data_IF_231574529488
#
_entry.id   IF_231574529488
#
_cell.length_a   1.000
_cell.length_b   1.000
_cell.length_c   1.000
_cell.angle_alpha   90.00
_cell.angle_beta   90.00
_cell.angle_gamma   90.00
#
_symmetry.space_group_name_H-M   'P 1'
#
loop_
_entity.id
_entity.type
_entity.pdbx_description
1 polymer ?
#
# COMPACT_ATOMS: atom_id res chain seq x y z
N UNK A 1 -7.49 -15.39 15.87
CA UNK A 1 -6.61 -14.57 16.42
C UNK A 1 -5.96 -14.97 17.71
N UNK A 2 -4.13 -14.98 18.17
CA UNK A 2 -3.86 -15.62 19.30
C UNK A 2 -3.99 -14.72 20.30
N UNK A 3 -4.34 -13.55 19.94
CA UNK A 3 -4.88 -12.67 21.52
C UNK A 3 -5.82 -12.04 21.35
N UNK A 4 -7.07 -11.74 22.19
CA UNK A 4 -8.46 -11.75 22.81
C UNK A 4 -8.66 -10.16 22.76
N UNK A 5 -7.90 -9.40 23.13
CA UNK A 5 -8.11 -7.57 23.20
C UNK A 5 -6.82 -6.78 23.78
N UNK A 6 -6.69 -5.61 22.98
CA UNK A 6 -5.85 -4.47 23.50
C UNK A 6 -4.92 -4.79 24.43
N UNK A 7 -3.49 -5.04 24.05
CA UNK A 7 -2.37 -4.93 24.41
C UNK A 7 -1.59 -3.91 23.14
N UNK A 8 -1.39 -2.71 23.94
CA UNK A 8 -0.21 -2.36 23.19
C UNK A 8 1.09 -2.60 22.98
N UNK A 9 1.88 -3.19 21.87
CA UNK A 9 3.68 -3.09 21.65
C UNK A 9 3.35 -5.02 21.10
N UNK A 10 2.40 -5.70 21.53
CA UNK A 10 2.20 -7.28 21.00
C UNK A 10 2.55 -7.43 19.86
N UNK A 11 3.98 -7.92 19.25
CA UNK A 11 4.82 -8.31 17.78
C UNK A 11 3.89 -9.99 17.77
N UNK A 12 2.95 -9.89 16.70
CA UNK A 12 3.00 -11.66 16.37
C UNK A 12 4.47 -12.37 16.10
N UNK A 13 4.20 -13.68 15.86
CA UNK A 13 5.36 -14.50 15.78
C UNK A 13 6.19 -14.23 14.57
N UNK A 14 5.45 -13.44 13.55
CA UNK A 14 6.12 -13.36 12.39
C UNK A 14 6.72 -12.11 12.25
N UNK A 15 6.33 -10.84 13.13
CA UNK A 15 7.02 -9.79 13.54
C UNK A 15 8.25 -9.87 14.18
N UNK A 16 8.22 -11.07 15.27
CA UNK A 16 9.73 -11.51 15.67
C UNK A 16 10.17 -12.40 15.23
N UNK A 17 10.21 -12.86 14.17
CA UNK A 17 10.72 -13.42 13.68
C UNK A 17 12.06 -12.75 12.56
N UNK A 18 11.87 -11.71 12.57
CA UNK A 18 12.91 -10.48 11.69
C UNK A 18 13.19 -10.74 10.48
N UNK A 19 12.17 -11.47 9.71
CA UNK A 19 12.48 -12.10 8.41
C UNK A 19 12.02 -11.06 7.60
N UNK A 20 11.16 -9.63 8.14
CA UNK A 20 11.06 -8.67 7.01
C UNK A 20 11.94 -7.76 6.77
N UNK A 21 12.04 -7.06 5.81
CA UNK A 21 12.76 -5.83 3.99
C UNK A 21 12.66 -4.87 4.88
N UNK A 22 11.96 -4.24 5.73
CA UNK A 22 10.95 -2.72 5.85
C UNK A 22 11.41 -2.54 7.38
N UNK A 23 11.30 -1.13 7.67
CA UNK A 23 11.25 -0.81 9.24
C UNK A 23 10.01 -0.55 10.02
N UNK A 24 9.23 -0.45 9.11
CA UNK A 24 7.84 0.40 9.94
C UNK A 24 6.58 -0.58 8.38
N UNK A 25 5.48 -1.20 8.92
CA UNK A 25 4.44 -1.06 8.43
C UNK A 25 3.30 -0.18 9.12
N UNK A 26 1.97 0.19 8.25
CA UNK A 26 1.45 1.37 8.78
C UNK A 26 0.13 0.44 8.00
N UNK A 27 -1.16 0.87 8.74
CA UNK A 27 -2.51 0.92 8.37
C UNK A 27 -3.09 1.53 9.23
N UNK A 28 -4.16 2.42 8.90
CA UNK A 28 -5.38 3.29 9.44
C UNK A 28 -5.64 2.38 10.57
N UNK A 29 -6.96 1.45 9.69
CA UNK A 29 -7.50 0.55 10.63
C UNK A 29 -7.60 -0.47 9.74
N UNK A 30 -8.73 -1.39 10.42
CA UNK A 30 -9.12 -2.87 10.23
C UNK A 30 -10.01 -2.44 9.00
N UNK A 31 -9.61 -4.03 8.26
CA UNK A 31 -10.31 -3.69 6.98
C UNK A 31 -11.90 -4.12 6.76
N UNK A 32 -12.66 -3.44 7.62
CA UNK A 32 -13.95 -4.15 7.97
C UNK A 32 -14.52 -2.74 7.86
N UNK A 33 -16.16 -2.83 7.52
CA UNK A 33 -17.75 -2.14 7.34
C UNK A 33 -17.44 -0.83 6.38
N UNK A 34 -17.27 0.14 7.02
CA UNK A 34 -17.45 1.15 6.10
C UNK A 34 -15.90 1.62 5.61
N UNK A 35 -14.91 0.96 6.20
CA UNK A 35 -13.20 1.36 5.74
C UNK A 35 -13.36 0.34 4.17
N UNK A 36 -13.62 -0.98 4.40
CA UNK A 36 -13.44 -1.84 3.29
C UNK A 36 -14.97 -1.92 1.98
N UNK A 37 -15.28 -0.89 2.64
CA UNK A 37 -16.07 -0.50 1.33
C UNK A 37 -16.31 0.82 0.67
N UNK A 38 -15.62 1.73 1.25
CA UNK A 38 -14.72 2.91 0.28
C UNK A 38 -13.70 2.30 -0.11
N UNK A 39 -12.45 1.67 0.48
CA UNK A 39 -11.72 0.88 -0.16
C UNK A 39 -12.17 0.29 -1.52
N UNK A 40 -13.41 -0.56 -1.40
CA UNK A 40 -13.90 -1.55 -2.49
C UNK A 40 -14.09 -0.44 -3.85
N UNK A 41 -15.14 0.66 -3.66
CA UNK A 41 -15.35 1.72 -4.34
C UNK A 41 -14.14 2.66 -4.55
N UNK A 42 -13.58 2.58 -3.97
CA UNK A 42 -11.91 3.13 -5.01
C UNK A 42 -11.28 2.41 -5.55
N UNK A 43 -11.17 1.18 -5.40
CA UNK A 43 -10.23 0.34 -6.07
C UNK A 43 -11.20 -0.22 -7.81
N UNK A 44 -12.19 -0.48 -7.24
CA UNK A 44 -12.77 -1.12 -8.69
C UNK A 44 -14.37 -0.63 -8.93
N UNK A 45 -14.95 0.35 -8.40
CA UNK A 45 -15.72 1.45 -8.52
C UNK A 45 -15.24 2.54 -9.54
N UNK A 46 -13.86 2.71 -9.04
CA UNK A 46 -12.89 3.84 -9.93
C UNK A 46 -14.05 5.42 -9.05
N UNK A 47 -14.28 5.20 -8.00
CA UNK A 47 -14.57 6.49 -7.45
C UNK A 47 -13.42 7.28 -6.70
N UNK A 48 -13.26 8.01 -7.35
CA UNK A 48 -11.95 8.81 -6.97
C UNK A 48 -12.07 10.40 -6.22
N UNK A 49 -13.64 10.56 -5.99
CA UNK A 49 -13.98 11.38 -4.67
C UNK A 49 -13.76 10.61 -3.88
N UNK A 50 -12.79 9.41 -3.51
CA UNK A 50 -12.24 8.70 -2.23
C UNK A 50 -10.50 9.47 -2.00
N UNK A 51 -10.07 9.15 -3.04
CA UNK A 51 -8.47 9.80 -2.56
C UNK A 51 -8.12 10.73 -1.59
N UNK A 52 -9.20 11.30 -1.65
CA UNK A 52 -8.83 12.33 -0.50
C UNK A 52 -9.11 12.07 0.43
N UNK A 53 -10.54 11.51 0.86
CA UNK A 53 -10.25 10.96 2.15
C UNK A 53 -9.89 9.32 2.95
N UNK A 54 -9.80 9.14 1.69
CA UNK A 54 -8.25 7.73 2.24
C UNK A 54 -7.38 8.02 1.93
N UNK A 55 -7.02 9.32 1.54
CA UNK A 55 -5.33 9.97 1.88
C UNK A 55 -5.12 10.67 3.21
N UNK A 56 -6.50 11.45 3.57
CA UNK A 56 -6.07 11.73 4.71
C UNK A 56 -6.21 10.77 5.65
N UNK A 57 -6.78 9.75 5.79
CA UNK A 57 -6.53 8.69 6.37
C UNK A 57 -5.08 7.54 6.86
N UNK A 58 -4.84 7.78 5.66
CA UNK A 58 -3.00 6.97 5.60
C UNK A 58 -2.53 8.24 5.81
N UNK A 59 -2.30 9.67 6.10
CA UNK A 59 -1.33 10.88 6.26
C UNK A 59 -1.64 10.64 7.94
N UNK A 60 -2.72 10.33 8.53
CA UNK A 60 -2.81 10.50 10.03
C UNK A 60 -2.25 9.08 10.67
N UNK A 61 -2.17 7.49 9.71
CA UNK A 61 -1.44 6.37 9.94
C UNK A 61 0.28 7.00 9.63
N UNK A 62 0.61 8.29 9.45
CA UNK A 62 1.97 8.23 8.52
C UNK A 62 2.53 9.91 8.89
N UNK A 63 2.08 10.09 10.05
CA UNK A 63 2.08 11.63 10.17
C UNK A 63 3.42 12.33 10.56
N UNK A 64 4.16 10.82 11.34
CA UNK A 64 5.13 10.75 11.97
C UNK A 64 6.82 10.52 10.52
N UNK A 65 6.08 10.49 9.30
CA UNK A 65 7.37 10.19 8.36
C UNK A 65 8.20 11.07 7.86
N UNK A 66 7.95 12.35 8.28
CA UNK A 66 8.66 13.73 8.22
C UNK A 66 9.83 13.80 9.31
N UNK A 67 9.42 13.43 10.46
CA UNK A 67 10.65 13.45 12.08
C UNK A 67 11.33 12.02 11.55
N UNK A 68 10.84 11.25 11.16
CA UNK A 68 11.63 10.09 10.81
C UNK A 68 13.16 9.58 9.96
N UNK A 69 13.13 11.64 8.85
CA UNK A 69 13.79 11.62 7.83
C UNK A 69 13.56 10.86 6.85
N UNK A 70 12.15 10.54 6.30
CA UNK A 70 11.95 9.52 5.04
C UNK A 70 12.05 10.96 3.77
N UNK A 71 12.66 10.42 2.91
CA UNK A 71 13.49 11.73 1.49
C UNK A 71 12.24 11.38 0.41
N UNK A 72 11.78 9.87 0.08
CA UNK A 72 10.97 10.06 -0.98
C UNK A 72 9.67 9.28 -0.89
N UNK A 73 8.80 9.66 -1.38
CA UNK A 73 7.68 8.26 -1.67
C UNK A 73 7.29 8.05 -3.01
N UNK A 74 7.46 6.68 -2.97
CA UNK A 74 7.50 5.59 -4.00
C UNK A 74 6.38 4.77 -4.34
N UNK A 75 5.01 4.85 -4.96
CA UNK A 75 4.14 4.43 -5.32
C UNK A 75 4.18 2.98 -5.70
N UNK A 76 4.01 2.38 -5.39
CA UNK A 76 4.08 0.67 -5.94
C UNK A 76 3.33 0.13 -7.83
N UNK A 77 3.94 0.41 -8.56
CA UNK A 77 3.64 0.25 -10.08
C UNK A 77 2.76 -1.18 -10.23
N UNK A 78 1.71 -0.31 -10.82
CA UNK A 78 0.50 -1.98 -11.54
C UNK A 78 1.17 -2.11 -12.76
N UNK A 79 0.84 -3.19 -13.35
CA UNK A 79 2.04 -4.09 -14.53
C UNK A 79 0.62 -2.56 -16.19
N UNK A 80 1.65 -1.97 -16.82
CA UNK A 80 1.25 -1.47 -18.17
C UNK A 80 -0.32 -2.46 -18.76
N UNK A 81 -0.39 -3.32 -18.65
CA UNK A 81 -1.72 -3.52 -19.05
C UNK A 81 -2.54 -3.51 -18.66
N UNK A 82 -2.66 -3.83 -17.04
CA UNK A 82 -3.64 -4.02 -16.15
C UNK A 82 -3.76 -2.15 -15.96
N UNK A 83 -2.61 -1.32 -15.90
CA UNK A 83 -3.03 0.16 -15.81
C UNK A 83 -3.96 0.79 -17.13
N UNK A 84 -3.65 -0.41 -18.20
CA UNK A 84 -4.68 0.53 -19.33
C UNK A 84 -6.15 -0.28 -19.08
N UNK A 85 -6.57 -1.19 -18.96
CA UNK A 85 -7.82 -1.82 -18.21
C UNK A 85 -8.64 -1.18 -17.12
N UNK A 86 -7.44 -0.84 -15.91
CA UNK A 86 -8.27 -0.43 -14.98
C UNK A 86 -8.43 1.39 -14.87
N UNK A 87 -7.30 2.17 -16.24
CA UNK A 87 -7.70 3.95 -16.04
C UNK A 87 -6.38 4.46 -14.93
N UNK A 88 -5.91 4.06 -14.22
CA UNK A 88 -5.45 4.52 -13.00
C UNK A 88 -4.84 3.79 -11.92
N UNK A 89 -3.46 4.05 -11.18
CA UNK A 89 -3.03 3.37 -10.10
C UNK A 89 -3.14 3.89 -9.10
N UNK A 90 -3.80 3.18 -8.31
CA UNK A 90 -4.67 3.08 -7.13
C UNK A 90 -3.43 3.77 -5.97
N UNK A 91 -1.91 3.26 -6.25
CA UNK A 91 -1.15 4.04 -4.84
C UNK A 91 -0.53 5.11 -5.19
N UNK A 92 -0.78 5.49 -6.69
CA UNK A 92 0.21 6.51 -7.32
C UNK A 92 -1.07 8.10 -6.95
N UNK A 93 -2.22 7.62 -6.94
CA UNK A 93 -3.08 9.12 -6.21
C UNK A 93 -3.24 9.15 -4.87
N UNK A 94 -3.09 8.09 -4.21
CA UNK A 94 -2.80 8.28 -2.51
C UNK A 94 -1.48 8.45 -2.41
N UNK A 95 -0.64 8.13 -2.98
CA UNK A 95 0.89 9.09 -3.21
C UNK A 95 1.36 10.49 -3.14
N UNK A 96 0.49 10.70 -4.55
CA UNK A 96 0.68 11.84 -5.04
C UNK A 96 -0.07 12.98 -3.53
N UNK A 97 -1.42 12.79 -2.50
CA UNK A 97 -2.43 13.34 -2.11
C UNK A 97 -0.88 13.32 -0.99
N UNK A 98 -0.59 12.32 -0.35
CA UNK A 98 0.38 12.25 0.93
C UNK A 98 1.51 13.45 0.68
N UNK A 99 2.05 12.96 -0.84
CA UNK A 99 3.18 14.01 -0.71
C UNK A 99 2.79 15.42 -0.91
N UNK A 100 1.59 15.90 -1.41
CA UNK A 100 1.42 17.63 -0.89
C UNK A 100 1.02 17.72 0.32
N UNK A 101 0.77 17.04 1.39
CA UNK A 101 0.86 17.42 2.64
C UNK A 101 1.76 17.05 3.43
N UNK A 102 2.82 16.08 2.63
CA UNK A 102 4.02 15.71 3.56
C UNK A 102 5.03 16.57 3.43
N UNK A 103 4.95 17.39 1.87
CA UNK A 103 6.15 18.22 1.11
C UNK A 103 7.00 17.24 0.73
N UNK A 104 6.90 15.82 0.57
CA UNK A 104 7.64 14.61 0.45
C UNK A 104 7.69 14.89 -1.35
N UNK A 105 8.89 14.71 -1.92
CA UNK A 105 8.57 14.12 -3.44
C UNK A 105 8.21 12.71 -4.08
N UNK A 106 7.51 12.63 -4.37
CA UNK A 106 6.88 11.27 -5.25
C UNK A 106 7.24 10.52 -6.20
N UNK A 107 8.14 9.61 -6.37
CA UNK A 107 8.78 9.31 -7.36
C UNK A 107 8.33 8.09 -7.88
N UNK A 108 7.41 8.34 -8.89
CA UNK A 108 6.56 7.09 -9.98
C UNK A 108 7.05 6.35 -10.69
N UNK A 109 8.21 6.53 -11.04
CA UNK A 109 8.83 6.12 -12.07
C UNK A 109 10.45 5.14 -11.33
N UNK A 110 10.67 5.42 -10.71
CA UNK A 110 11.59 4.70 -9.97
C UNK A 110 11.53 3.23 -9.85
N UNK A 111 10.16 2.72 -9.68
CA UNK A 111 9.96 1.32 -9.33
C UNK A 111 8.90 1.19 -10.74
N UNK A 112 9.45 0.15 -11.31
CA UNK A 112 8.67 -0.69 -11.86
C UNK A 112 8.26 -1.94 -12.25
N UNK A 113 6.76 -2.19 -12.84
CA UNK A 113 6.43 -3.64 -12.84
C UNK A 113 7.19 -4.35 -14.11
N UNK A 114 7.85 -5.15 -14.16
CA UNK A 114 8.63 -5.53 -14.92
C UNK A 114 7.40 -7.12 -15.95
N UNK A 115 6.72 -7.82 -14.39
CA UNK A 115 5.88 -8.60 -14.99
C UNK A 115 4.66 -8.76 -14.69
N UNK A 116 4.00 -9.31 -15.78
CA UNK A 116 3.01 -9.86 -15.04
C UNK A 116 2.18 -11.00 -14.67
N UNK A 117 1.50 -10.90 -14.04
CA UNK A 117 1.53 -11.33 -12.59
C UNK A 117 -0.11 -11.47 -12.43
N UNK A 118 -0.75 -13.00 -12.55
CA UNK A 118 -2.00 -12.98 -12.24
C UNK A 118 -2.61 -12.17 -10.74
N UNK A 119 -4.05 -11.93 -10.86
CA UNK A 119 -4.82 -11.40 -9.80
C UNK A 119 -4.01 -11.69 -8.33
N UNK A 120 -3.50 -11.10 -7.45
CA UNK A 120 -3.40 -11.51 -6.06
C UNK A 120 -4.72 -11.88 -5.31
N UNK A 121 -5.48 -11.69 -5.30
CA UNK A 121 -7.13 -11.71 -4.76
C UNK A 121 -7.60 -13.47 -4.93
N UNK A 122 -6.63 -14.16 -5.77
CA UNK A 122 -7.38 -15.08 -6.22
C UNK A 122 -6.06 -16.39 -5.56
N UNK A 123 -4.72 -15.89 -4.88
CA UNK A 123 -3.72 -16.32 -4.86
C UNK A 123 -3.81 -16.77 -3.69
N UNK A 124 -3.13 -18.09 -3.13
CA UNK A 124 -2.82 -18.31 -1.61
C UNK A 124 -1.46 -17.47 -1.11
N UNK A 125 -1.17 -17.78 0.34
CA UNK A 125 0.17 -16.79 0.20
C UNK A 125 1.48 -17.33 -0.21
N UNK A 126 1.55 -18.19 -0.72
CA UNK A 126 2.75 -18.82 -0.96
C UNK A 126 2.46 -18.70 -2.33
N UNK A 127 1.51 -18.75 -3.07
CA UNK A 127 1.67 -17.57 -4.64
C UNK A 127 1.63 -16.56 -4.80
N UNK A 128 1.14 -16.00 -4.16
CA UNK A 128 1.84 -14.51 -3.93
C UNK A 128 2.85 -14.16 -3.71
N UNK A 129 3.99 -14.86 -2.67
CA UNK A 129 5.07 -14.90 -2.91
C UNK A 129 6.11 -14.92 -3.95
N UNK A 130 5.59 -16.32 -4.67
CA UNK A 130 6.20 -16.94 -6.05
C UNK A 130 5.74 -15.87 -7.10
N UNK A 131 4.52 -15.11 -7.01
CA UNK A 131 4.16 -13.93 -7.94
C UNK A 131 5.39 -12.89 -8.44
N UNK A 132 5.27 -12.47 -6.95
CA UNK A 132 5.90 -11.08 -6.49
C UNK A 132 7.60 -11.43 -6.75
N UNK A 133 8.34 -12.17 -6.58
CA UNK A 133 9.69 -12.75 -6.82
C UNK A 133 10.51 -12.08 -8.33
N UNK A 134 10.74 -11.09 -8.63
CA UNK A 134 11.64 -10.58 -9.84
C UNK A 134 10.42 -9.77 -10.49
N UNK A 135 9.13 -9.79 -9.83
CA UNK A 135 8.13 -8.72 -10.61
C UNK A 135 8.32 -7.51 -10.75
N UNK A 136 9.51 -6.61 -9.84
CA UNK A 136 9.82 -5.51 -9.97
C UNK A 136 10.95 -5.67 -10.08
N UNK A 137 11.32 -4.33 -10.57
CA UNK A 137 12.89 -3.36 -11.06
C UNK A 137 12.96 -1.99 -10.61
N UNK A 138 14.46 -1.55 -10.38
CA UNK A 138 14.73 -0.47 -9.95
C UNK A 138 15.76 0.27 -10.74
N UNK A 139 14.78 1.36 -11.68
CA UNK A 139 15.50 2.01 -12.54
C UNK A 139 16.92 2.48 -12.20
#
# INVERSE_FOLDING_TARGET
>A
MPFPEGTEGHLCGDCLSGKFRFLLHRSYGIYEGALKEAIHRFKYGRDLLLVEPLGDFLLEACEDLRSRGIDLLIPVPRHPRRLRERGFNQSLLLARHLSKRLGLPCEAEVLVKVKDTPSQTSLSPAERQRAVRGAFEVL
#
